data_IF_686635326065
#
_entry.id   IF_686635326065
#
_cell.length_a   1.000
_cell.length_b   1.000
_cell.length_c   1.000
_cell.angle_alpha   90.00
_cell.angle_beta   90.00
_cell.angle_gamma   90.00
#
_symmetry.space_group_name_H-M   'P 1'
#
loop_
_entity.id
_entity.type
_entity.pdbx_description
1 polymer ?
#
# COMPACT_ATOMS: atom_id res chain seq x y z
N UNK A 1 17.59 -21.96 2.64
CA UNK A 1 17.12 -20.79 2.15
C UNK A 1 15.68 -20.44 3.06
N UNK A 2 15.25 -19.57 3.90
CA UNK A 2 14.26 -19.48 4.89
C UNK A 2 12.90 -19.76 4.41
N UNK A 3 12.27 -19.92 5.11
CA UNK A 3 10.83 -20.04 4.31
C UNK A 3 10.20 -18.80 4.21
N UNK A 4 10.35 -17.62 3.11
CA UNK A 4 10.23 -16.67 3.10
C UNK A 4 8.23 -16.08 3.65
N UNK A 5 7.30 -16.83 3.30
CA UNK A 5 6.06 -16.80 3.92
C UNK A 5 5.91 -16.90 5.03
N UNK A 6 6.36 -17.67 6.05
CA UNK A 6 6.43 -18.16 7.42
C UNK A 6 7.26 -16.41 7.82
N UNK A 7 8.56 -15.95 7.46
CA UNK A 7 9.43 -14.84 7.48
C UNK A 7 8.74 -13.75 7.36
N UNK A 8 7.62 -13.65 6.98
CA UNK A 8 6.79 -12.26 6.42
C UNK A 8 5.57 -12.20 6.96
N UNK A 9 5.30 -13.21 8.26
CA UNK A 9 4.19 -13.58 9.33
C UNK A 9 4.66 -12.02 10.65
N UNK A 10 6.04 -12.27 10.38
CA UNK A 10 6.80 -12.36 11.73
C UNK A 10 7.22 -10.60 11.05
N UNK A 11 7.41 -10.20 10.11
CA UNK A 11 8.17 -9.09 10.22
C UNK A 11 7.37 -8.40 8.63
N UNK A 12 7.03 -7.34 8.60
CA UNK A 12 5.94 -6.15 7.61
C UNK A 12 6.36 -6.98 6.09
N UNK A 13 7.51 -6.64 5.35
CA UNK A 13 8.14 -6.75 4.51
C UNK A 13 9.34 -7.95 4.07
N UNK A 14 9.34 -9.09 3.48
CA UNK A 14 10.71 -9.67 3.06
C UNK A 14 11.20 -9.71 1.95
N UNK A 15 12.03 -9.63 1.38
CA UNK A 15 12.59 -9.65 0.06
C UNK A 15 13.78 -10.57 -0.10
N UNK A 16 13.68 -11.33 -1.22
CA UNK A 16 14.92 -11.79 -1.39
C UNK A 16 15.19 -11.79 -3.02
N UNK A 17 16.56 -11.90 -2.87
CA UNK A 17 17.12 -11.51 -4.44
C UNK A 17 18.49 -12.30 -4.44
N UNK A 18 18.51 -12.91 -5.94
CA UNK A 18 20.46 -13.57 -6.04
C UNK A 18 21.45 -12.35 -5.95
N UNK A 19 22.75 -12.79 -5.96
CA UNK A 19 23.63 -12.28 -6.63
C UNK A 19 23.47 -11.89 -7.73
N UNK A 20 23.93 -10.73 -8.19
CA UNK A 20 24.03 -10.16 -9.35
C UNK A 20 25.37 -9.23 -9.73
N UNK A 21 25.06 -9.21 -11.22
CA UNK A 21 26.49 -8.19 -11.97
C UNK A 21 25.52 -6.41 -11.96
N UNK A 22 24.89 -6.33 -11.70
CA UNK A 22 24.18 -4.46 -11.68
C UNK A 22 24.73 -4.00 -10.96
N UNK A 23 24.78 -2.81 -11.51
CA UNK A 23 25.67 -1.75 -10.80
C UNK A 23 25.68 -1.10 -9.47
N UNK A 24 23.87 -1.34 -9.40
CA UNK A 24 23.26 -1.25 -8.28
C UNK A 24 23.34 -2.03 -7.01
N UNK A 25 23.68 -3.49 -6.79
CA UNK A 25 23.65 -4.51 -6.39
C UNK A 25 24.20 -4.24 -5.04
N UNK A 26 25.38 -3.81 -5.26
CA UNK A 26 26.51 -3.77 -4.02
C UNK A 26 25.76 -2.80 -3.32
N UNK A 27 25.08 -1.44 -3.16
CA UNK A 27 24.29 -0.91 -2.74
C UNK A 27 23.03 -1.27 -2.21
N UNK A 28 22.34 -2.26 -2.73
CA UNK A 28 21.14 -2.61 -2.44
C UNK A 28 21.91 -3.38 -1.50
N UNK A 29 22.64 -4.42 -1.46
CA UNK A 29 23.44 -5.52 -0.55
C UNK A 29 23.11 -4.52 0.59
N UNK A 30 24.31 -3.92 0.83
CA UNK A 30 24.66 -2.82 2.04
C UNK A 30 23.70 -2.38 2.78
N UNK A 31 22.42 -1.78 1.94
CA UNK A 31 21.00 -1.56 2.69
C UNK A 31 20.11 -3.04 3.24
N UNK A 32 20.59 -4.18 2.33
CA UNK A 32 19.92 -4.93 2.89
C UNK A 32 20.54 -5.73 4.33
N UNK A 33 21.81 -5.81 4.42
CA UNK A 33 22.39 -6.01 5.47
C UNK A 33 22.05 -4.96 6.84
N UNK A 34 21.27 -4.15 6.65
CA UNK A 34 20.94 -2.83 7.79
C UNK A 34 19.66 -3.37 8.12
N UNK A 35 18.78 -4.15 7.49
CA UNK A 35 17.16 -4.89 7.56
C UNK A 35 17.12 -5.58 9.26
N UNK A 36 15.80 -5.60 9.54
CA UNK A 36 15.71 -6.30 10.74
C UNK A 36 16.15 -7.48 10.61
N UNK A 37 16.00 -7.96 9.99
CA UNK A 37 16.50 -9.26 9.50
C UNK A 37 17.63 -9.61 8.46
N UNK A 38 18.89 -10.35 8.51
CA UNK A 38 19.10 -10.25 7.30
C UNK A 38 19.95 -11.90 7.64
N UNK A 39 19.97 -12.32 6.18
CA UNK A 39 21.09 -14.11 6.11
C UNK A 39 21.06 -14.12 4.54
N UNK A 40 22.11 -14.49 4.64
CA UNK A 40 23.07 -15.07 3.20
C UNK A 40 22.72 -16.84 3.08
N UNK A 41 22.28 -17.02 1.82
CA UNK A 41 21.67 -18.55 1.80
C UNK A 41 22.29 -19.16 0.45
N UNK A 42 23.28 -19.55 0.25
CA UNK A 42 23.17 -20.53 -0.98
C UNK A 42 22.08 -21.46 -1.36
N UNK A 43 21.88 -21.64 -2.13
CA UNK A 43 20.81 -22.64 -2.78
C UNK A 43 21.38 -23.16 -4.15
N UNK A 44 21.70 -24.66 -4.19
CA UNK A 44 22.56 -24.81 -5.14
C UNK A 44 23.91 -24.04 -5.64
N UNK A 45 23.63 -23.86 -7.18
CA UNK A 45 25.20 -22.25 -7.28
C UNK A 45 24.76 -21.05 -6.97
N UNK A 46 23.40 -20.87 -6.39
CA UNK A 46 23.15 -19.77 -6.41
C UNK A 46 22.83 -19.06 -4.91
N UNK A 47 23.74 -17.84 -5.38
CA UNK A 47 23.55 -17.06 -3.64
C UNK A 47 22.57 -16.52 -3.49
N UNK A 48 21.86 -16.43 -2.27
CA UNK A 48 20.45 -15.54 -2.17
C UNK A 48 20.54 -14.85 -1.02
N UNK A 49 19.98 -13.78 -1.00
CA UNK A 49 20.23 -12.62 0.18
C UNK A 49 18.52 -12.67 0.67
N UNK A 50 18.54 -12.73 1.93
CA UNK A 50 17.26 -12.72 2.25
C UNK A 50 17.03 -11.44 3.28
N UNK A 51 16.37 -10.48 3.24
CA UNK A 51 16.36 -9.34 3.79
C UNK A 51 14.99 -9.19 4.58
N UNK A 52 14.56 -8.77 6.18
CA UNK A 52 13.06 -8.64 6.48
C UNK A 52 13.23 -7.31 7.13
N UNK A 53 11.85 -6.87 6.92
CA UNK A 53 11.90 -5.27 7.63
C UNK A 53 10.79 -5.02 8.20
N UNK A 54 10.65 -4.32 9.19
CA UNK A 54 9.88 -4.16 10.20
C UNK A 54 9.04 -2.54 9.86
N UNK A 55 7.57 -3.00 10.27
CA UNK A 55 6.86 -1.67 9.52
C UNK A 55 7.28 -0.18 10.37
N UNK A 56 8.52 0.12 10.43
CA UNK A 56 9.09 0.85 10.47
C UNK A 56 9.22 2.37 9.35
N UNK A 57 9.22 3.53 9.52
CA UNK A 57 9.27 4.26 8.24
C UNK A 57 11.17 3.97 7.88
N UNK A 58 12.23 4.05 8.65
CA UNK A 58 13.40 3.55 8.55
C UNK A 58 13.78 2.33 7.76
N UNK A 59 13.12 1.22 7.89
CA UNK A 59 13.16 -0.36 7.37
C UNK A 59 12.21 0.13 5.70
N UNK A 60 10.94 1.08 6.18
CA UNK A 60 10.14 0.71 4.37
C UNK A 60 11.14 1.76 3.64
N UNK A 61 11.76 2.58 4.19
CA UNK A 61 12.61 3.45 3.07
C UNK A 61 13.55 2.41 2.67
N UNK A 62 14.48 1.71 3.74
CA UNK A 62 15.48 1.10 2.65
C UNK A 62 14.68 -0.07 2.16
N UNK A 63 13.82 -0.67 2.33
CA UNK A 63 12.99 -1.69 1.20
C UNK A 63 12.90 -1.04 0.26
N UNK A 64 12.49 0.39 -0.33
CA UNK A 64 11.94 0.93 -1.17
C UNK A 64 13.36 0.94 -1.67
N UNK A 65 14.10 1.55 -1.42
CA UNK A 65 15.14 1.47 -2.28
C UNK A 65 15.87 0.58 -2.45
N UNK A 66 16.22 -0.13 -2.08
CA UNK A 66 16.10 -2.27 -2.31
C UNK A 66 15.70 -2.18 -3.66
N UNK A 67 14.46 -2.36 -3.56
CA UNK A 67 13.17 -2.34 -4.35
C UNK A 67 13.99 -2.00 -5.93
N UNK A 68 13.89 -0.43 -5.70
CA UNK A 68 13.68 0.29 -6.80
C UNK A 68 15.50 0.06 -7.32
N UNK A 69 16.57 -0.12 -6.60
CA UNK A 69 17.70 -0.73 -7.25
C UNK A 69 17.37 -2.31 -8.22
N UNK A 70 16.77 -3.16 -6.80
CA UNK A 70 16.79 -4.66 -8.07
C UNK A 70 15.52 -4.64 -8.76
N UNK A 71 14.23 -3.63 -9.26
CA UNK A 71 13.24 -3.93 -10.02
C UNK A 71 13.71 -4.15 -11.09
N UNK A 72 14.93 -4.51 -11.98
CA UNK A 72 14.95 -4.56 -13.35
C UNK A 72 16.09 -5.86 -13.39
N UNK A 73 16.00 -6.53 -12.10
CA UNK A 73 16.84 -7.67 -11.55
C UNK A 73 16.05 -8.97 -11.43
N UNK A 74 16.11 -10.10 -12.28
CA UNK A 74 15.24 -10.71 -12.60
C UNK A 74 15.26 -11.75 -11.03
N UNK A 75 14.52 -12.42 -10.49
CA UNK A 75 15.02 -13.89 -9.45
C UNK A 75 14.61 -12.72 -7.78
N UNK A 76 14.21 -11.78 -8.60
CA UNK A 76 13.71 -10.88 -6.48
C UNK A 76 12.39 -11.55 -6.32
N UNK A 77 12.45 -11.74 -5.11
CA UNK A 77 10.71 -12.20 -4.71
C UNK A 77 10.65 -11.21 -3.50
N UNK A 78 9.17 -11.09 -3.31
CA UNK A 78 8.72 -10.16 -2.17
C UNK A 78 7.65 -10.81 -1.80
N UNK A 79 7.65 -11.31 0.03
CA UNK A 79 6.83 -11.76 0.57
C UNK A 79 6.39 -11.37 1.75
N UNK A 80 4.91 -11.30 1.60
CA UNK A 80 4.20 -10.45 2.49
C UNK A 80 2.95 -10.78 3.53
N UNK A 81 3.04 -10.99 4.54
CA UNK A 81 1.50 -11.76 5.23
C UNK A 81 1.52 -13.31 4.74
N UNK A 82 2.86 -13.78 4.56
CA UNK A 82 2.66 -15.46 4.05
C UNK A 82 2.57 -15.42 2.50
N UNK A 83 2.30 -14.49 1.84
CA UNK A 83 2.36 -14.32 0.54
C UNK A 83 3.29 -14.48 -0.22
N UNK A 84 4.18 -15.07 -1.60
CA UNK A 84 5.25 -14.83 -2.10
C UNK A 84 4.70 -14.12 -3.54
N UNK A 85 5.14 -12.82 -3.54
CA UNK A 85 5.32 -12.39 -5.31
C UNK A 85 6.48 -12.53 -5.90
N UNK A 86 6.46 -12.24 -6.88
CA UNK A 86 7.65 -12.67 -8.20
C UNK A 86 7.45 -11.43 -8.75
N UNK A 87 9.00 -10.32 -8.69
CA UNK A 87 8.79 -9.76 -9.43
C UNK A 87 7.50 -8.72 -9.68
N UNK A 88 6.36 -8.09 -8.71
CA UNK A 88 5.56 -7.93 -8.77
C UNK A 88 5.53 -6.35 -8.46
N UNK A 89 5.07 -5.79 -9.48
CA UNK A 89 4.82 -3.94 -9.67
C UNK A 89 3.65 -3.46 -8.50
N UNK A 90 2.67 -4.47 -8.41
CA UNK A 90 2.10 -4.19 -7.00
C UNK A 90 2.39 -3.57 -5.89
N UNK A 91 2.88 -4.73 -5.64
CA UNK A 91 4.06 -4.76 -4.27
C UNK A 91 4.75 -3.60 -4.17
N UNK A 92 5.28 -3.02 -4.99
CA UNK A 92 6.27 -1.95 -5.32
C UNK A 92 5.68 -0.37 -4.97
N UNK A 93 4.49 -0.51 -6.13
CA UNK A 93 3.46 0.48 -5.60
C UNK A 93 3.21 1.10 -4.17
N UNK A 94 2.53 -0.45 -4.02
CA UNK A 94 1.92 -0.21 -2.48
C UNK A 94 3.10 0.08 -1.42
N UNK A 95 4.13 -0.23 -1.53
CA UNK A 95 5.47 0.24 -0.66
C UNK A 95 5.44 1.51 -0.83
N UNK A 96 5.72 2.19 -2.28
CA UNK A 96 6.09 3.22 -2.63
C UNK A 96 4.89 4.23 -1.29
N UNK A 97 3.69 4.31 -1.64
CA UNK A 97 2.50 4.63 -1.23
C UNK A 97 2.72 4.69 0.55
N UNK A 98 3.00 3.63 0.87
CA UNK A 98 3.21 3.45 2.38
C UNK A 98 4.39 4.73 2.59
N UNK A 99 5.66 4.61 1.74
CA UNK A 99 6.73 5.43 2.27
C UNK A 99 6.64 6.72 2.49
N UNK A 100 5.58 7.20 1.44
CA UNK A 100 5.37 8.55 1.32
C UNK A 100 4.32 8.77 2.30
N UNK A 101 3.27 7.95 3.08
CA UNK A 101 2.55 7.97 3.77
C UNK A 101 3.38 8.40 5.42
N UNK A 102 4.50 8.05 5.19
CA UNK A 102 5.15 8.33 6.49
C UNK A 102 6.19 10.17 6.45
N UNK A 103 5.67 10.87 5.29
CA UNK A 103 6.04 11.75 5.05
C UNK A 103 5.22 13.36 5.75
N UNK A 104 3.94 12.37 5.99
CA UNK A 104 3.32 13.76 6.30
C UNK A 104 3.22 13.28 7.76
N UNK A 105 2.60 14.44 8.92
CA UNK A 105 2.46 14.83 10.42
C UNK A 105 1.58 13.23 10.43
N UNK A 106 0.26 13.56 10.00
CA UNK A 106 -0.55 12.61 9.96
C UNK A 106 -1.08 12.10 8.53
N UNK A 107 -0.89 10.38 8.81
CA UNK A 107 -1.01 9.65 7.89
C UNK A 107 -2.22 9.37 6.64
N UNK A 108 -3.32 9.84 7.58
CA UNK A 108 -4.72 9.82 7.11
C UNK A 108 -4.80 11.00 6.17
N UNK A 109 -3.98 11.65 5.58
CA UNK A 109 -4.34 12.98 5.11
C UNK A 109 -3.42 12.83 3.99
N UNK A 110 -2.90 11.36 3.75
CA UNK A 110 -2.30 10.47 2.83
C UNK A 110 -3.07 9.86 2.20
N UNK A 111 -3.44 8.99 3.10
CA UNK A 111 -3.95 7.59 2.83
C UNK A 111 -5.58 7.81 2.85
N UNK A 112 -6.18 8.61 3.08
CA UNK A 112 -7.62 8.42 3.55
C UNK A 112 -7.93 9.62 2.09
N UNK A 113 -8.97 9.34 0.93
CA UNK A 113 -9.67 9.76 -0.03
C UNK A 113 -11.17 10.20 0.28
N UNK A 114 -11.53 11.44 -0.49
CA UNK A 114 -12.80 12.11 -0.06
C UNK A 114 -13.25 12.06 -1.50
N UNK A 115 -14.08 11.14 -1.99
CA UNK A 115 -15.47 11.34 -3.37
C UNK A 115 -16.25 11.81 -2.98
N UNK A 116 -16.20 13.17 -3.49
CA UNK A 116 -17.70 13.93 -3.44
C UNK A 116 -18.20 13.66 -4.78
N UNK A 117 -19.59 13.38 -4.41
CA UNK A 117 -20.64 13.34 -5.68
C UNK A 117 -20.42 14.52 -6.72
N UNK A 118 -20.37 15.67 -6.05
CA UNK A 118 -20.65 17.04 -6.48
C UNK A 118 -19.00 17.77 -6.51
N UNK A 119 -18.18 18.15 -7.51
CA UNK A 119 -17.34 19.09 -6.95
C UNK A 119 -18.34 20.33 -6.67
N UNK A 120 -17.81 21.50 -6.32
CA UNK A 120 -18.10 23.07 -6.42
C UNK A 120 -17.43 23.38 -7.66
N UNK A 121 -18.26 24.31 -8.41
CA UNK A 121 -18.11 24.95 -9.94
C UNK A 121 -16.52 25.43 -10.17
N UNK A 122 -15.88 24.59 -10.79
CA UNK A 122 -14.48 25.59 -11.24
C UNK A 122 -12.70 24.47 -11.26
N UNK A 123 -13.42 23.45 -10.84
CA UNK A 123 -12.15 22.32 -10.95
C UNK A 123 -12.39 21.46 -12.07
N UNK A 124 -11.65 20.64 -12.81
CA UNK A 124 -11.58 20.32 -13.75
C UNK A 124 -12.32 18.82 -13.65
N UNK A 125 -13.13 18.27 -14.19
CA UNK A 125 -14.06 17.26 -13.32
C UNK A 125 -13.79 15.41 -13.38
N UNK A 126 -12.69 14.99 -12.17
CA UNK A 126 -12.48 13.57 -12.56
C UNK A 126 -14.08 13.04 -12.00
N UNK A 127 -15.23 12.48 -13.44
CA UNK A 127 -16.33 12.21 -12.41
C UNK A 127 -16.09 10.72 -11.65
N UNK A 128 -15.83 10.42 -10.76
CA UNK A 128 -16.11 9.08 -10.45
C UNK A 128 -17.46 9.18 -10.34
N UNK A 129 -18.03 8.45 -10.85
CA UNK A 129 -19.36 7.99 -10.89
C UNK A 129 -19.62 6.30 -10.15
N UNK A 130 -19.63 6.20 -8.49
CA UNK A 130 -20.05 5.38 -7.63
C UNK A 130 -21.36 5.38 -8.03
N UNK A 131 -21.95 4.33 -8.46
CA UNK A 131 -23.39 4.46 -9.08
C UNK A 131 -24.69 4.45 -7.75
N UNK A 132 -24.56 5.02 -7.23
CA UNK A 132 -25.62 4.98 -5.91
C UNK A 132 -25.17 5.92 -4.78
N UNK A 133 -24.41 7.16 -4.78
CA UNK A 133 -24.42 8.21 -3.92
C UNK A 133 -25.04 9.14 -4.68
N UNK A 134 -25.98 9.80 -3.63
CA UNK A 134 -26.58 10.40 -4.07
C UNK A 134 -26.05 11.82 -4.20
N UNK A 135 -26.86 12.90 -4.98
CA UNK A 135 -25.95 14.19 -5.39
C UNK A 135 -25.50 15.21 -4.42
N UNK A 136 -25.65 15.11 -3.11
CA UNK A 136 -24.37 15.20 -2.10
C UNK A 136 -23.53 14.69 -1.39
N UNK A 137 -23.59 13.13 -1.27
CA UNK A 137 -22.53 12.25 -0.61
C UNK A 137 -21.42 12.46 -0.68
N UNK A 138 -20.42 12.02 0.34
CA UNK A 138 -19.86 12.16 0.30
C UNK A 138 -18.66 10.77 0.83
N UNK A 139 -18.27 9.96 0.27
CA UNK A 139 -17.97 8.74 0.57
C UNK A 139 -16.48 9.23 0.93
N UNK A 140 -15.73 8.52 2.06
CA UNK A 140 -14.05 8.41 2.02
C UNK A 140 -13.68 7.08 2.57
N UNK A 141 -12.90 6.90 1.38
CA UNK A 141 -12.20 5.63 1.11
C UNK A 141 -11.09 5.37 1.86
N UNK A 142 -10.46 5.02 3.08
CA UNK A 142 -9.50 4.96 4.18
C UNK A 142 -8.11 4.51 3.12
N UNK A 143 -7.71 4.06 1.73
CA UNK A 143 -6.76 4.21 1.46
C UNK A 143 -6.87 4.67 -0.32
N UNK A 144 -5.65 5.21 -0.60
CA UNK A 144 -5.40 6.32 -1.58
C UNK A 144 -5.16 5.44 -2.74
N UNK A 145 -4.19 4.45 -2.26
CA UNK A 145 -4.16 3.59 -3.60
C UNK A 145 -5.55 2.53 -4.02
N UNK A 146 -6.51 2.40 -3.25
CA UNK A 146 -7.18 1.41 -3.13
C UNK A 146 -8.50 2.06 -4.46
N UNK A 147 -8.72 3.43 -3.70
CA UNK A 147 -9.36 4.36 -3.97
C UNK A 147 -9.41 5.01 -5.40
N UNK A 148 -8.27 4.42 -6.07
CA UNK A 148 -8.21 4.23 -7.90
C UNK A 148 -8.89 3.07 -8.61
N UNK A 149 -9.17 2.70 -7.92
CA UNK A 149 -10.38 0.90 -8.21
C UNK A 149 -11.55 1.20 -7.58
N UNK A 150 -11.72 1.93 -6.76
CA UNK A 150 -12.94 1.36 -6.37
C UNK A 150 -14.20 2.28 -7.15
N UNK A 151 -14.39 2.87 -8.19
CA UNK A 151 -14.86 3.58 -9.04
C UNK A 151 -16.25 2.30 -8.92
N UNK A 152 -16.36 1.14 -10.11
CA UNK A 152 -16.78 0.56 -9.84
C UNK A 152 -17.37 -0.73 -9.51
N UNK A 153 -16.28 -0.84 -7.96
CA UNK A 153 -16.34 -2.07 -7.49
C UNK A 153 -17.30 -1.87 -6.28
N UNK A 154 -17.35 -0.44 -5.89
CA UNK A 154 -18.62 -0.38 -4.91
C UNK A 154 -19.90 -0.25 -5.09
N UNK A 155 -20.92 -1.02 -4.58
CA UNK A 155 -22.52 -0.95 -5.24
C UNK A 155 -22.98 -1.60 -3.94
N UNK A 156 -24.15 -1.15 -3.73
CA UNK A 156 -25.52 -0.98 -2.96
C UNK A 156 -26.07 -2.17 -3.11
N UNK A 157 -26.22 -2.78 -4.63
CA UNK A 157 -26.90 -3.95 -5.03
C UNK A 157 -25.88 -5.37 -4.97
N UNK A 158 -24.93 -4.97 -4.31
CA UNK A 158 -23.53 -6.65 -4.26
C UNK A 158 -24.23 -6.94 -3.41
N UNK A 159 -24.35 -8.10 -2.50
CA UNK A 159 -24.79 -9.35 -1.69
C UNK A 159 -23.57 -8.67 -0.37
N UNK A 160 -22.61 -8.40 -0.70
CA UNK A 160 -21.75 -8.07 0.12
C UNK A 160 -21.45 -7.04 0.55
N UNK A 161 -21.43 -6.46 2.14
CA UNK A 161 -21.19 -5.33 2.62
C UNK A 161 -20.09 -3.93 1.59
N UNK A 162 -20.60 -3.22 2.30
CA UNK A 162 -19.66 -2.43 0.88
C UNK A 162 -17.79 -2.19 2.14
N UNK A 163 -17.85 -2.55 3.47
CA UNK A 163 -16.01 -2.73 4.06
C UNK A 163 -15.77 -4.31 2.82
N UNK A 164 -16.65 -5.26 2.61
CA UNK A 164 -16.24 -6.47 1.99
C UNK A 164 -16.24 -6.16 0.79
N UNK A 165 -16.84 -5.34 0.02
CA UNK A 165 -16.22 -4.96 -1.29
C UNK A 165 -15.36 -4.48 -1.31
N UNK A 166 -14.37 -3.78 -0.73
CA UNK A 166 -13.66 -2.81 -0.71
C UNK A 166 -12.47 -3.63 0.33
N UNK A 167 -12.44 -4.42 0.46
CA UNK A 167 -11.91 -5.47 1.44
C UNK A 167 -10.94 -6.31 0.04
N UNK A 168 -12.08 -7.00 -0.80
CA UNK A 168 -11.73 -7.12 -2.11
C UNK A 168 -11.02 -6.72 -2.93
N UNK A 169 -11.21 -5.12 -2.88
CA UNK A 169 -10.15 -4.22 -3.92
C UNK A 169 -9.26 -4.40 -2.71
N UNK A 170 -8.80 -4.49 -2.13
CA UNK A 170 -7.57 -4.24 -0.90
C UNK A 170 -6.36 -5.52 -1.52
N UNK A 171 -7.68 -6.65 -1.43
CA UNK A 171 -6.86 -7.93 -2.16
C UNK A 171 -6.67 -7.89 -3.47
N UNK A 172 -7.33 -7.75 -4.45
CA UNK A 172 -7.31 -7.98 -5.53
C UNK A 172 -6.30 -6.71 -6.05
N UNK A 173 -6.04 -5.92 -5.22
CA UNK A 173 -4.68 -4.79 -6.22
C UNK A 173 -3.86 -4.92 -5.08
N UNK A 174 -3.33 -5.89 -4.24
CA UNK A 174 -2.31 -6.49 -3.06
C UNK A 174 -1.87 -4.86 -2.53
N UNK A 175 -3.22 -4.51 -1.84
CA UNK A 175 -2.68 -3.44 -0.97
C UNK A 175 -3.06 -3.97 0.28
N UNK A 176 -3.81 -5.07 0.75
CA UNK A 176 -4.19 -5.77 2.01
C UNK A 176 -3.15 -5.61 2.62
N UNK A 177 -2.27 -6.12 2.69
CA UNK A 177 -0.85 -6.02 3.83
C UNK A 177 -0.70 -4.42 4.25
N UNK A 178 -0.90 -3.96 3.55
CA UNK A 178 -0.26 -2.08 4.15
C UNK A 178 -0.88 -2.43 5.68
N UNK A 179 -0.09 -1.48 6.00
CA UNK A 179 -0.44 -1.09 7.44
C UNK A 179 -1.54 -0.05 8.00
N UNK A 180 -1.19 0.84 6.39
CA UNK A 180 -2.35 2.12 6.50
C UNK A 180 -3.85 1.71 5.69
N UNK A 181 -3.93 0.46 5.17
CA UNK A 181 -5.12 0.10 4.57
C UNK A 181 -5.92 -0.59 5.34
N UNK A 182 -6.71 -0.67 6.22
CA UNK A 182 -7.63 -0.94 6.93
C UNK A 182 -9.41 -1.00 6.38
N UNK A 183 -9.92 -1.79 5.86
CA UNK A 183 -11.32 -1.93 5.22
C UNK A 183 -12.09 -1.81 6.43
N UNK A 184 -12.01 -1.78 7.43
CA UNK A 184 -13.27 -1.33 8.38
C UNK A 184 -13.00 0.06 9.18
N UNK A 185 -12.01 0.81 8.44
CA UNK A 185 -12.04 2.42 8.56
C UNK A 185 -12.94 2.78 7.15
N UNK A 186 -13.48 1.74 6.26
CA UNK A 186 -14.85 2.61 5.64
C UNK A 186 -15.86 3.04 6.51
N UNK A 187 -16.49 4.62 6.01
CA UNK A 187 -17.35 4.85 6.49
C UNK A 187 -18.42 5.30 5.66
N UNK A 188 -19.78 4.68 6.23
CA UNK A 188 -20.95 5.46 5.33
C UNK A 188 -21.20 6.16 4.18
N UNK A 189 -21.59 6.38 3.59
CA UNK A 189 -21.61 8.17 2.83
C UNK A 189 -22.38 8.96 4.01
N UNK A 190 -21.98 9.84 3.83
CA UNK A 190 -22.05 11.14 4.34
C UNK A 190 -22.54 12.45 3.63
N UNK A 191 -23.96 13.08 4.03
CA UNK A 191 -24.28 14.26 3.43
C UNK A 191 -23.71 15.13 3.75
N UNK A 192 -23.32 15.90 2.17
CA UNK A 192 -22.28 17.52 2.21
C UNK A 192 -23.64 18.70 2.99
N UNK A 193 -23.42 19.38 4.00
CA UNK A 193 -24.13 20.23 4.55
C UNK A 193 -25.21 19.62 5.17
N UNK A 194 -25.02 18.73 5.97
CA UNK A 194 -25.70 17.81 6.77
C UNK A 194 -25.61 18.42 8.36
N UNK A 195 -26.10 18.36 9.27
CA UNK A 195 -25.78 19.09 10.92
C UNK A 195 -24.27 18.88 10.95
N UNK A 196 -23.64 19.59 11.37
CA UNK A 196 -21.85 19.48 11.97
C UNK A 196 -21.32 18.14 11.45
N UNK A 197 -20.42 18.50 10.31
CA UNK A 197 -18.99 18.15 10.22
C UNK A 197 -18.55 19.57 10.49
N UNK A 198 -18.01 19.59 11.54
CA UNK A 198 -16.71 20.75 11.68
C UNK A 198 -15.48 20.64 11.07
N UNK A 199 -15.30 21.22 9.91
CA UNK A 199 -14.27 21.08 9.36
C UNK A 199 -12.77 21.44 10.38
N UNK A 200 -11.64 20.37 10.56
CA UNK A 200 -10.87 20.77 11.65
C UNK A 200 -10.62 21.96 11.24
N UNK A 201 -10.64 22.65 11.86
CA UNK A 201 -9.85 24.05 12.00
C UNK A 201 -8.31 24.02 12.28
N UNK A 202 -7.70 23.88 11.56
CA UNK A 202 -6.23 24.03 11.49
C UNK A 202 -5.50 24.86 11.84
N UNK A 203 -5.55 24.82 13.53
CA UNK A 203 -5.30 26.46 14.25
C UNK A 203 -3.43 26.12 13.14
N UNK A 204 -3.08 27.73 12.65
CA UNK A 204 -1.41 27.47 12.32
C UNK A 204 -0.91 27.86 13.47
N UNK A 205 0.01 27.04 13.85
CA UNK A 205 1.39 26.64 14.62
C UNK A 205 2.72 27.44 14.54
#
# INVERSE_FOLDING_TARGET
>A
MPDLPELSQRYALVIAFQSSRAADYPIALSLARRASYFVEVTKGSVDYHVAAFESTPADIARAVSIADMLARVKGTFFSVRGRLFKDDGNVLQVLHCLNESFRVKDYRSHCHVIFPTQFSQGIPQVHVKIPHLGKKDMLVIPCAFAAKYTGWALTKDHPGTLQDQFRDVCVTHGCDWCPRCNPDDLQPPQVLGGPDVPLPVVTPV
#
